data_IF_278498239184
#
_entry.id   IF_278498239184
#
_cell.length_a   1.000
_cell.length_b   1.000
_cell.length_c   1.000
_cell.angle_alpha   90.00
_cell.angle_beta   90.00
_cell.angle_gamma   90.00
#
_symmetry.space_group_name_H-M   'P 1'
#
loop_
_entity.id
_entity.type
_entity.pdbx_description
1 polymer ?
#
# COMPACT_ATOMS: atom_id res chain seq x y z
N UNK A 1 -5.00 -6.27 -19.06
CA UNK A 1 -5.23 -6.76 -17.82
C UNK A 1 -4.30 -5.33 -16.41
N UNK A 2 -5.44 -4.75 -15.70
CA UNK A 2 -4.86 -3.11 -15.39
C UNK A 2 -3.90 -3.99 -14.49
N UNK A 3 -2.70 -3.04 -13.82
CA UNK A 3 -1.74 -3.30 -12.54
C UNK A 3 -1.78 -2.18 -11.72
N UNK A 4 -1.75 -2.07 -10.15
CA UNK A 4 -1.60 -0.69 -9.42
C UNK A 4 0.21 -1.03 -8.90
N UNK A 5 0.73 -2.15 -9.60
CA UNK A 5 2.62 -2.07 -9.22
C UNK A 5 3.11 -1.58 -9.79
N UNK A 6 4.22 -0.44 -8.51
CA UNK A 6 5.46 0.24 -9.24
C UNK A 6 6.87 -0.42 -8.65
N UNK A 7 7.42 0.23 -9.25
CA UNK A 7 8.61 -0.69 -9.65
C UNK A 7 10.03 0.14 -9.20
N UNK A 8 11.07 0.21 -8.40
CA UNK A 8 12.29 1.22 -7.81
C UNK A 8 11.20 2.41 -7.23
N UNK A 9 10.40 2.63 -6.54
CA UNK A 9 9.72 3.53 -6.84
C UNK A 9 9.21 3.52 -5.10
N UNK A 10 9.36 4.89 -4.56
CA UNK A 10 8.70 5.17 -2.84
C UNK A 10 7.18 6.04 -3.67
N UNK A 11 6.65 5.55 -2.61
CA UNK A 11 5.13 6.38 -2.88
C UNK A 11 5.56 7.05 -1.21
N UNK A 12 5.52 8.38 -1.42
CA UNK A 12 5.82 9.37 -0.33
C UNK A 12 4.24 9.78 0.65
N UNK A 13 4.17 10.01 1.87
CA UNK A 13 3.34 10.33 2.13
C UNK A 13 2.68 11.59 1.91
N UNK A 14 1.75 11.33 2.22
CA UNK A 14 1.10 12.58 1.66
C UNK A 14 1.01 13.81 2.39
N UNK A 15 1.35 15.36 1.60
CA UNK A 15 1.89 16.40 2.26
C UNK A 15 0.24 16.89 3.28
N UNK A 16 -0.13 16.46 2.96
CA UNK A 16 -1.65 16.65 4.18
C UNK A 16 -1.78 15.93 5.28
N UNK A 17 -0.87 14.96 5.22
CA UNK A 17 -0.65 13.79 6.45
C UNK A 17 -0.34 14.42 7.70
N UNK A 18 -0.42 14.31 8.85
CA UNK A 18 -0.64 14.55 10.26
C UNK A 18 0.83 14.13 10.92
N UNK A 19 0.35 12.47 10.43
CA UNK A 19 0.81 11.72 11.06
C UNK A 19 3.28 11.99 11.25
N UNK A 20 3.40 12.31 12.21
CA UNK A 20 5.17 12.48 12.78
C UNK A 20 5.87 10.92 12.15
N UNK A 21 5.53 9.61 12.39
CA UNK A 21 5.95 8.78 11.85
C UNK A 21 4.98 7.65 11.62
N UNK A 22 5.32 6.63 11.41
CA UNK A 22 4.55 5.09 11.02
C UNK A 22 3.52 4.81 12.17
N UNK A 23 2.08 5.24 11.69
CA UNK A 23 1.25 4.93 13.12
C UNK A 23 0.77 3.78 12.53
N UNK A 24 0.65 2.53 13.57
CA UNK A 24 -0.79 1.25 13.55
C UNK A 24 -1.40 1.44 13.32
N UNK A 25 -2.55 1.12 12.22
CA UNK A 25 -3.82 1.49 12.20
C UNK A 25 -4.52 0.61 12.89
N UNK A 26 -5.71 0.91 13.52
CA UNK A 26 -6.39 0.50 14.86
C UNK A 26 -7.85 -0.18 14.21
N UNK A 27 -7.94 -1.12 14.89
CA UNK A 27 -9.76 -1.59 14.32
C UNK A 27 -10.38 -0.72 14.56
N UNK A 28 -12.03 -1.34 14.07
CA UNK A 28 -13.04 -0.11 14.08
C UNK A 28 -14.45 -0.98 14.66
N UNK A 29 -14.66 -0.80 15.69
CA UNK A 29 -16.43 -1.36 15.64
C UNK A 29 -16.12 -2.88 16.11
N UNK A 30 -15.03 -3.01 16.57
CA UNK A 30 -14.25 -4.44 16.75
C UNK A 30 -14.00 -5.31 15.50
N UNK A 31 -13.28 -4.67 14.16
CA UNK A 31 -13.34 -5.20 12.78
C UNK A 31 -11.97 -4.53 11.66
N UNK A 32 -11.51 -5.13 11.70
CA UNK A 32 -10.21 -4.04 10.71
C UNK A 32 -10.19 -3.76 9.63
N UNK A 33 -9.95 -2.51 9.40
CA UNK A 33 -10.17 -2.15 8.63
C UNK A 33 -9.45 -2.47 7.56
N UNK A 34 -9.33 -1.92 6.79
CA UNK A 34 -9.03 -1.89 4.92
C UNK A 34 -7.31 -1.54 4.95
N UNK A 35 -7.25 -0.65 6.13
CA UNK A 35 -5.73 0.35 6.65
C UNK A 35 -4.99 -1.04 7.69
N UNK A 36 -5.92 -1.31 8.59
CA UNK A 36 -5.21 -2.76 9.04
C UNK A 36 -5.07 -3.97 8.46
N UNK A 37 -5.48 -4.39 7.21
CA UNK A 37 -5.60 -5.73 6.57
C UNK A 37 -4.37 -5.11 5.89
N UNK A 38 -4.32 -3.83 4.88
CA UNK A 38 -2.81 -3.56 4.31
C UNK A 38 -1.88 -3.66 5.37
N UNK A 39 -1.73 -3.19 6.25
CA UNK A 39 -0.72 -2.96 7.04
C UNK A 39 -0.12 -4.20 7.57
N UNK A 40 -0.83 -4.79 8.26
CA UNK A 40 -0.79 -6.49 8.75
C UNK A 40 0.49 -7.22 7.61
N UNK A 41 -0.36 -7.05 6.67
CA UNK A 41 0.47 -8.18 5.34
C UNK A 41 1.24 -7.18 4.99
N UNK A 42 1.77 -6.13 4.84
CA UNK A 42 3.34 -5.52 4.57
C UNK A 42 3.76 -5.69 5.59
N UNK A 43 3.56 -5.08 6.78
CA UNK A 43 4.54 -5.25 8.33
C UNK A 43 4.72 -6.57 8.26
N UNK A 44 4.39 -7.85 8.21
CA UNK A 44 4.96 -8.87 8.63
C UNK A 44 5.62 -9.45 7.84
N UNK A 45 5.49 -9.39 6.28
CA UNK A 45 6.67 -9.56 4.97
C UNK A 45 6.83 -8.80 4.11
N UNK A 46 7.70 -7.76 4.80
CA UNK A 46 8.70 -7.13 3.81
C UNK A 46 8.95 -7.35 2.56
N UNK A 47 8.86 -6.73 1.60
CA UNK A 47 9.05 -7.09 0.20
C UNK A 47 8.71 -8.79 -0.57
N UNK A 48 7.85 -8.88 0.47
CA UNK A 48 7.11 -10.39 -0.39
C UNK A 48 6.15 -10.23 -1.38
N UNK A 49 5.12 -9.27 -0.72
CA UNK A 49 4.13 -9.49 -2.32
C UNK A 49 4.39 -7.80 -2.80
N UNK A 50 3.07 -7.76 -4.00
CA UNK A 50 3.46 -7.10 -4.50
C UNK A 50 2.22 -5.84 -4.41
N UNK A 51 1.84 -4.74 -4.67
CA UNK A 51 0.75 -4.18 -4.64
C UNK A 51 -0.41 -4.42 -5.20
N UNK A 52 -0.50 -5.66 -6.45
CA UNK A 52 -2.19 -6.03 -6.65
C UNK A 52 -2.35 -7.46 -5.74
N UNK A 53 -1.07 -7.76 -5.18
CA UNK A 53 -1.23 -8.92 -4.70
C UNK A 53 -1.86 -8.71 -3.10
N UNK A 54 -1.60 -7.77 -2.17
CA UNK A 54 -2.00 -7.23 -1.55
C UNK A 54 -3.48 -6.65 -1.33
N UNK A 55 -3.48 -5.71 -2.32
CA UNK A 55 -4.77 -5.04 -2.76
C UNK A 55 -5.80 -6.04 -2.99
N UNK A 56 -5.45 -7.39 -3.90
CA UNK A 56 -6.13 -8.30 -4.28
C UNK A 56 -6.86 -9.09 -2.55
N UNK A 57 -5.38 -9.26 -2.26
CA UNK A 57 -6.01 -10.03 -1.18
C UNK A 57 -6.48 -9.23 -0.08
N UNK A 58 -6.70 -8.60 0.26
CA UNK A 58 -7.70 -7.59 1.14
C UNK A 58 -9.10 -7.71 0.76
N UNK A 59 -9.13 -7.26 -0.96
CA UNK A 59 -10.33 -7.40 -1.41
C UNK A 59 -11.21 -8.82 -0.84
N UNK A 60 -10.09 -9.78 -1.42
CA UNK A 60 -10.55 -11.39 -1.34
C UNK A 60 -10.78 -11.76 -0.26
N UNK A 61 -10.17 -11.62 1.42
CA UNK A 61 -10.63 -11.74 2.33
C UNK A 61 -11.79 -10.91 2.82
N UNK A 62 -12.08 -9.63 2.34
CA UNK A 62 -13.39 -8.95 2.43
C UNK A 62 -14.88 -9.74 2.00
N UNK A 63 -14.62 -10.42 0.92
CA UNK A 63 -15.61 -10.56 0.22
C UNK A 63 -16.05 -12.34 0.19
N UNK A 64 -14.82 -13.03 1.45
CA UNK A 64 -15.30 -14.34 1.52
C UNK A 64 -14.55 -15.64 0.53
N UNK A 65 -13.65 -15.20 -0.66
CA UNK A 65 -13.56 -15.61 -2.16
C UNK A 65 -12.65 -16.77 -1.40
N UNK A 66 -13.36 -17.92 -2.41
CA UNK A 66 -12.75 -19.80 -2.01
C UNK A 66 -11.33 -19.37 -2.64
N UNK A 67 -10.52 -20.26 -2.13
CA UNK A 67 -9.23 -20.32 -2.68
C UNK A 67 -9.39 -21.19 -4.28
N UNK A 68 -10.22 -22.02 -4.25
CA UNK A 68 -10.59 -22.25 -6.06
C UNK A 68 -11.36 -21.10 -6.92
N UNK A 69 -11.84 -20.19 -6.45
CA UNK A 69 -11.86 -18.96 -7.16
C UNK A 69 -10.99 -18.08 -7.75
N UNK A 70 -9.56 -17.81 -6.46
CA UNK A 70 -9.21 -16.77 -6.29
C UNK A 70 -8.58 -16.52 -7.97
N UNK A 71 -8.20 -17.20 -9.08
CA UNK A 71 -7.66 -16.90 -9.93
C UNK A 71 -8.39 -16.07 -10.97
N UNK A 72 -9.06 -16.59 -11.19
CA UNK A 72 -10.69 -16.26 -11.63
C UNK A 72 -11.18 -14.98 -11.78
N UNK A 73 -11.34 -14.92 -10.27
CA UNK A 73 -11.80 -13.54 -9.45
C UNK A 73 -10.80 -12.64 -9.17
N UNK A 74 -9.18 -12.58 -9.44
CA UNK A 74 -7.89 -11.87 -9.47
C UNK A 74 -7.88 -11.05 -10.77
N UNK A 75 -8.44 -11.89 -12.35
CA UNK A 75 -8.26 -11.72 -13.32
C UNK A 75 -9.74 -10.87 -13.64
N UNK A 76 -10.71 -11.22 -12.87
CA UNK A 76 -11.93 -10.41 -12.90
C UNK A 76 -11.73 -8.70 -12.23
N UNK A 77 -10.98 -8.72 -11.15
CA UNK A 77 -11.16 -8.13 -10.52
C UNK A 77 -10.09 -6.90 -11.01
N UNK A 78 -8.77 -7.07 -11.88
CA UNK A 78 -8.19 -6.81 -12.46
C UNK A 78 -8.27 -6.16 -14.07
N UNK A 79 -9.55 -6.37 -14.16
CA UNK A 79 -10.02 -5.80 -15.73
C UNK A 79 -10.76 -4.87 -16.38
N UNK A 80 -10.52 -4.23 -15.11
CA UNK A 80 -10.84 -2.54 -14.85
C UNK A 80 -9.92 -1.89 -13.88
N UNK A 81 -9.51 -0.79 -14.06
CA UNK A 81 -8.33 0.11 -13.09
C UNK A 81 -9.23 0.20 -11.92
N UNK A 82 -8.08 -0.17 -11.09
CA UNK A 82 -7.85 -0.03 -9.38
C UNK A 82 -7.09 0.92 -9.03
N UNK A 83 -7.68 1.27 -7.34
CA UNK A 83 -7.07 2.27 -6.84
C UNK A 83 -5.59 1.54 -6.42
N UNK A 84 -4.35 2.22 -6.78
CA UNK A 84 -3.17 1.99 -6.19
C UNK A 84 -3.00 2.19 -4.79
N UNK A 85 -2.10 2.35 -4.30
CA UNK A 85 -1.59 2.32 -3.13
C UNK A 85 -1.28 4.30 -2.79
N UNK A 86 -1.22 4.76 -3.76
CA UNK A 86 -1.12 6.11 -3.60
C UNK A 86 -2.84 6.73 -2.87
N UNK A 87 -3.79 5.80 -3.09
CA UNK A 87 -4.75 5.83 -2.07
C UNK A 87 -5.20 5.42 -1.17
N UNK A 88 -4.52 4.80 -1.00
CA UNK A 88 -4.40 3.95 0.51
C UNK A 88 -4.48 4.97 1.61
N UNK A 89 -5.48 4.41 2.83
CA UNK A 89 -5.07 5.22 3.75
C UNK A 89 -3.77 4.97 4.76
N UNK A 90 -3.05 4.50 4.29
CA UNK A 90 -1.85 3.85 5.20
C UNK A 90 -0.23 5.56 4.60
N UNK A 91 0.05 5.60 2.74
CA UNK A 91 0.25 6.94 2.93
C UNK A 91 -0.21 8.26 3.14
N UNK A 92 -1.66 8.25 2.64
CA UNK A 92 -2.45 9.13 3.39
C UNK A 92 -2.83 10.01 4.29
N UNK A 93 -2.93 9.10 5.46
CA UNK A 93 -2.97 9.41 6.94
C UNK A 93 -2.57 8.64 7.96
N UNK A 94 -1.86 7.47 7.36
CA UNK A 94 -0.90 7.03 9.24
C UNK A 94 0.36 7.26 8.56
N UNK A 95 1.13 7.71 8.05
CA UNK A 95 2.61 8.44 8.17
C UNK A 95 3.50 7.31 7.77
N UNK A 96 2.88 5.84 6.66
CA UNK A 96 3.78 5.40 5.97
C UNK A 96 3.81 5.28 4.78
N UNK A 97 5.03 5.27 3.92
CA UNK A 97 5.39 5.46 2.68
C UNK A 97 5.24 3.76 2.03
N UNK A 98 5.29 3.59 1.05
CA UNK A 98 4.69 2.28 0.05
C UNK A 98 6.43 2.14 -0.93
N UNK A 99 7.46 1.66 -0.25
CA UNK A 99 8.40 1.13 -1.16
C UNK A 99 8.27 0.20 -2.23
N UNK A 100 8.64 0.27 -3.66
CA UNK A 100 8.60 -0.66 -4.28
C UNK A 100 10.20 -1.21 -4.98
N UNK A 101 10.34 -1.98 -4.51
CA UNK A 101 11.65 -2.36 -5.17
C UNK A 101 11.37 -2.99 -6.69
N UNK A 102 13.12 -3.35 -7.28
CA UNK A 102 13.10 -3.57 -8.92
C UNK A 102 12.07 -4.47 -9.40
N UNK A 103 11.30 -5.74 -8.45
CA UNK A 103 10.74 -6.94 -8.90
C UNK A 103 8.97 -6.50 -8.10
N UNK A 104 9.05 -5.24 -8.10
CA UNK A 104 7.36 -4.64 -7.21
C UNK A 104 7.03 -5.29 -6.18
N UNK A 105 8.05 -5.83 -6.09
CA UNK A 105 7.85 -5.70 -4.30
C UNK A 105 7.40 -5.08 -2.73
N UNK A 106 6.78 -4.80 -2.22
CA UNK A 106 6.41 -4.10 -1.53
C UNK A 106 6.65 -3.54 -0.18
N UNK A 107 7.29 -2.72 0.45
CA UNK A 107 7.76 -2.77 1.90
C UNK A 107 7.05 -1.45 2.43
N UNK A 108 6.44 -1.30 3.79
CA UNK A 108 6.44 -0.28 4.56
C UNK A 108 7.65 0.64 5.02
N UNK A 109 7.47 2.01 4.89
CA UNK A 109 8.41 2.75 5.01
C UNK A 109 7.99 4.10 6.09
N UNK A 110 8.32 4.06 7.33
CA UNK A 110 7.67 5.17 8.23
C UNK A 110 8.39 6.37 7.67
N UNK A 111 7.79 7.74 7.61
CA UNK A 111 8.18 9.22 7.39
C UNK A 111 8.65 9.33 9.18
N UNK A 112 10.00 10.21 8.27
CA UNK A 112 11.23 10.44 9.39
C UNK A 112 12.08 9.45 9.90
N UNK A 113 11.80 7.83 9.34
CA UNK A 113 12.79 7.56 9.29
C UNK A 113 13.77 7.37 8.64
N UNK A 114 15.33 6.68 9.41
CA UNK A 114 16.62 7.01 8.42
C UNK A 114 16.34 6.16 6.77
N UNK A 115 15.33 5.36 6.59
CA UNK A 115 15.29 4.27 5.81
C UNK A 115 14.58 5.36 4.68
N UNK A 116 13.68 6.16 5.38
CA UNK A 116 12.66 6.71 4.45
C UNK A 116 13.47 7.78 3.82
N UNK A 117 14.43 8.44 4.45
CA UNK A 117 15.34 9.70 4.31
C UNK A 117 16.00 9.34 3.38
N UNK A 118 16.87 7.93 3.47
CA UNK A 118 17.02 7.26 2.12
C UNK A 118 16.82 7.58 1.00
N UNK A 119 15.46 6.76 1.21
CA UNK A 119 14.60 6.33 -0.70
C UNK A 119 14.27 8.10 -0.94
N UNK A 120 14.11 9.07 0.05
CA UNK A 120 13.33 10.18 -0.46
C UNK A 120 14.94 10.88 -1.26
N UNK A 121 16.16 10.15 -0.78
CA UNK A 121 17.78 11.30 -1.68
C UNK A 121 17.96 10.05 -2.71
N UNK A 122 17.59 8.90 -2.77
CA UNK A 122 18.26 7.81 -3.76
C UNK A 122 17.98 8.48 -5.43
N UNK A 123 18.41 8.69 -5.79
CA UNK A 123 17.97 9.35 -7.38
C UNK A 123 17.70 7.76 -8.28
N UNK A 124 17.97 6.67 -8.02
CA UNK A 124 17.19 5.68 -8.24
C UNK A 124 16.42 4.62 -8.15
N UNK A 125 15.74 5.75 -6.62
CA UNK A 125 14.21 5.31 -6.62
C UNK A 125 13.53 6.58 -7.17
N UNK A 126 12.58 6.06 -8.17
CA UNK A 126 11.17 7.23 -8.70
C UNK A 126 10.51 7.43 -7.67
N UNK A 127 9.68 8.49 -7.22
CA UNK A 127 8.83 9.39 -6.19
C UNK A 127 7.80 9.88 -6.65
N UNK A 128 6.73 9.03 -5.92
CA UNK A 128 5.38 9.45 -5.86
C UNK A 128 4.50 10.15 -4.85
N UNK A 129 3.96 11.10 -5.04
CA UNK A 129 3.08 11.81 -3.66
C UNK A 129 1.97 10.40 -3.73
N UNK A 130 1.49 10.47 -2.12
CA UNK A 130 0.16 9.84 -1.88
C UNK A 130 -1.13 10.74 -2.08
N UNK A 131 -1.93 10.48 -2.91
CA UNK A 131 -3.30 11.50 -3.02
C UNK A 131 -3.94 12.38 -1.57
N UNK A 132 -4.37 13.39 -1.38
CA UNK A 132 -4.42 14.01 -0.22
C UNK A 132 -5.90 13.66 0.37
N UNK A 133 -5.76 13.51 1.46
CA UNK A 133 -6.68 13.24 2.09
C UNK A 133 -7.90 14.01 2.36
N UNK A 134 -8.13 15.50 1.95
CA UNK A 134 -8.84 16.60 1.56
C UNK A 134 -9.17 16.74 -0.10
N UNK A 135 -9.93 16.50 -0.55
CA UNK A 135 -10.12 17.12 -2.24
C UNK A 135 -10.02 19.11 -2.03
N UNK A 136 -9.26 19.68 -2.19
CA UNK A 136 -9.21 20.94 -2.68
C UNK A 136 -10.52 21.14 -3.55
#
# INVERSE_FOLDING_TARGET
MHSTNYYDTLIEVAEDCKAGGGVTPVEKSGKKTVACLEYEIISDHPYRYTSDDVIFQVYALRNNIAPTEMKAEKQRYFSKGRPCFRASPLPKSYGWGIHSDKVGKIALVAIGSPRYDELCRDTSVAKKKAMRSKKV
#
